data_IF_258244839934
#
_entry.id   IF_258244839934
#
_cell.length_a   1.000
_cell.length_b   1.000
_cell.length_c   1.000
_cell.angle_alpha   90.00
_cell.angle_beta   90.00
_cell.angle_gamma   90.00
#
_symmetry.space_group_name_H-M   'P 1'
#
loop_
_entity.id
_entity.type
_entity.pdbx_description
1 polymer ?
#
# COMPACT_ATOMS: atom_id res chain seq x y z
N UNK A 1 -19.81 32.63 20.98
CA UNK A 1 -20.02 31.88 19.75
C UNK A 1 -18.11 31.81 19.39
N UNK A 2 -17.89 30.95 19.75
CA UNK A 2 -16.39 30.63 19.09
C UNK A 2 -16.89 29.63 18.11
N UNK A 3 -16.89 29.47 17.21
CA UNK A 3 -16.92 28.54 15.97
C UNK A 3 -15.61 28.95 15.72
N UNK A 4 -14.65 27.23 16.28
CA UNK A 4 -13.61 26.71 16.43
C UNK A 4 -12.81 26.55 14.63
N UNK A 5 -12.54 27.32 14.25
CA UNK A 5 -11.50 26.98 13.08
C UNK A 5 -10.55 25.65 13.40
N UNK A 6 -11.14 24.70 12.91
CA UNK A 6 -10.68 22.94 12.43
C UNK A 6 -9.64 23.33 11.83
N UNK A 7 -8.35 23.66 12.56
CA UNK A 7 -7.08 23.28 11.73
C UNK A 7 -6.53 22.26 11.87
N UNK A 8 -6.85 21.36 10.98
CA UNK A 8 -6.02 19.82 10.65
C UNK A 8 -5.44 19.86 9.07
N UNK A 9 -3.87 20.28 9.42
CA UNK A 9 -3.09 19.71 9.48
C UNK A 9 -2.58 18.35 8.77
N UNK A 10 -1.38 18.79 7.76
CA UNK A 10 -1.43 17.88 6.84
C UNK A 10 -0.74 16.81 6.97
N UNK A 11 -0.55 15.63 6.10
CA UNK A 11 0.48 14.40 6.50
C UNK A 11 0.22 13.53 7.34
N UNK A 12 -0.52 12.33 6.86
CA UNK A 12 -0.69 11.21 7.37
C UNK A 12 -2.02 10.65 7.76
N UNK A 13 -2.89 10.73 6.91
CA UNK A 13 -4.15 9.97 6.84
C UNK A 13 -4.67 8.73 7.46
N UNK A 14 -4.63 9.05 8.79
CA UNK A 14 -5.53 8.00 10.52
C UNK A 14 -6.68 8.44 9.72
N UNK A 15 -7.08 8.21 8.21
CA UNK A 15 -8.64 8.28 8.48
C UNK A 15 -9.35 7.09 8.92
N UNK A 16 -10.47 6.97 9.97
CA UNK A 16 -10.91 6.22 10.70
C UNK A 16 -11.03 4.55 9.71
N UNK A 17 -10.92 3.69 10.07
CA UNK A 17 -10.52 2.42 9.20
C UNK A 17 -12.39 1.70 8.77
N UNK A 18 -13.27 2.76 8.18
CA UNK A 18 -14.90 2.88 7.88
C UNK A 18 -15.14 2.02 6.86
N UNK A 19 -14.37 1.43 6.11
CA UNK A 19 -14.08 0.91 4.65
C UNK A 19 -13.38 -0.67 4.49
N UNK A 20 -14.29 -1.41 4.37
CA UNK A 20 -13.84 -2.55 3.89
C UNK A 20 -12.19 -2.55 3.36
N UNK A 21 -12.28 -1.53 2.59
CA UNK A 21 -10.91 -1.55 1.50
C UNK A 21 -9.80 -0.61 2.83
N UNK A 22 -10.02 -0.11 3.50
CA UNK A 22 -8.87 0.70 4.35
C UNK A 22 -8.18 -0.32 5.32
N UNK A 23 -9.23 -1.73 5.38
CA UNK A 23 -8.82 -2.92 6.61
C UNK A 23 -7.93 -3.69 5.76
N UNK A 24 -8.07 -3.84 4.48
CA UNK A 24 -7.96 -4.60 3.48
C UNK A 24 -6.10 -4.01 3.15
N UNK A 25 -6.38 -2.88 3.41
CA UNK A 25 -4.89 -1.79 2.97
C UNK A 25 -4.38 -2.18 4.45
N UNK A 26 -4.89 -1.88 5.50
CA UNK A 26 -4.21 -1.95 6.96
C UNK A 26 -3.43 -3.79 6.70
N UNK A 27 -4.37 -4.66 6.52
CA UNK A 27 -4.29 -6.15 6.59
C UNK A 27 -2.91 -6.08 5.39
N UNK A 28 -2.92 -5.80 4.41
CA UNK A 28 -1.51 -6.05 3.54
C UNK A 28 -0.52 -5.15 3.96
N UNK A 29 -0.84 -3.72 4.73
CA UNK A 29 0.86 -3.31 5.25
C UNK A 29 1.20 -4.39 6.15
N UNK A 30 0.45 -4.50 7.07
CA UNK A 30 0.79 -5.57 8.02
C UNK A 30 1.12 -6.90 7.65
N UNK A 31 1.35 -7.02 6.59
CA UNK A 31 1.49 -8.84 5.74
C UNK A 31 2.95 -8.37 5.66
N UNK A 32 3.08 -7.34 4.71
CA UNK A 32 4.23 -6.88 4.27
C UNK A 32 5.54 -6.59 5.21
N UNK A 33 5.25 -6.07 6.34
CA UNK A 33 5.65 -5.67 7.75
C UNK A 33 5.88 -7.23 8.39
N UNK A 34 5.51 -8.00 8.35
CA UNK A 34 5.18 -9.27 8.79
C UNK A 34 6.49 -9.82 8.44
N UNK A 35 6.70 -9.84 7.04
CA UNK A 35 7.72 -10.31 5.79
C UNK A 35 9.28 -9.30 6.04
N UNK A 36 9.12 -8.70 6.87
CA UNK A 36 10.59 -7.64 7.10
C UNK A 36 10.52 -6.45 6.15
N UNK A 37 9.21 -6.13 5.22
CA UNK A 37 9.70 -5.36 4.10
C UNK A 37 9.03 -3.42 5.26
N UNK A 38 9.58 -2.26 4.71
CA UNK A 38 9.36 -1.00 5.66
C UNK A 38 8.24 -0.67 4.60
N UNK A 39 7.65 0.27 4.84
CA UNK A 39 6.55 1.11 4.57
C UNK A 39 7.55 2.26 3.73
N UNK A 40 6.96 2.76 2.88
CA UNK A 40 7.92 3.79 2.12
C UNK A 40 7.95 5.13 2.97
N UNK A 41 9.23 5.77 3.45
CA UNK A 41 9.25 6.96 4.37
C UNK A 41 10.57 7.52 3.95
N UNK A 42 10.14 8.75 4.20
CA UNK A 42 11.56 9.95 3.82
C UNK A 42 12.83 9.23 3.77
N UNK A 43 14.02 8.45 4.44
CA UNK A 43 15.03 7.83 4.44
C UNK A 43 14.97 6.69 3.84
N UNK A 44 13.85 5.75 3.45
CA UNK A 44 14.10 4.60 2.84
C UNK A 44 12.99 3.86 1.72
N UNK A 45 13.79 3.82 0.94
CA UNK A 45 12.88 2.61 -0.04
C UNK A 45 11.86 1.53 0.16
N UNK A 46 10.48 1.69 -0.07
CA UNK A 46 9.62 0.91 0.70
C UNK A 46 8.60 0.60 -0.12
N UNK A 47 7.38 0.10 0.46
CA UNK A 47 6.21 -0.52 0.15
C UNK A 47 4.78 0.80 0.35
N UNK A 48 4.15 1.34 -0.74
CA UNK A 48 3.49 2.14 -0.17
C UNK A 48 1.90 0.95 -0.20
N UNK A 49 0.78 1.15 -0.03
CA UNK A 49 -0.60 0.74 -0.37
C UNK A 49 -1.43 1.69 -0.08
N UNK A 50 -2.15 1.75 -1.75
CA UNK A 50 -3.21 2.84 -1.66
C UNK A 50 -4.81 2.47 -1.98
N UNK A 51 -5.74 2.54 -1.69
CA UNK A 51 -6.79 2.32 -2.12
C UNK A 51 -7.26 2.73 -3.80
N UNK A 52 -7.49 1.87 -4.46
CA UNK A 52 -7.52 2.16 -5.37
C UNK A 52 -8.88 2.25 -6.25
N UNK A 53 -9.53 3.01 -7.41
CA UNK A 53 -10.86 3.82 -7.61
C UNK A 53 -11.73 2.45 -7.71
N UNK A 54 -11.58 1.47 -8.18
CA UNK A 54 -12.72 0.27 -8.17
C UNK A 54 -12.42 -0.46 -6.88
N UNK A 55 -12.22 -0.34 -5.68
CA UNK A 55 -12.07 -1.42 -4.25
C UNK A 55 -10.87 -2.12 -4.51
N UNK A 56 -10.32 -2.11 -5.52
CA UNK A 56 -9.02 -3.25 -5.40
C UNK A 56 -7.55 -1.82 -4.27
N UNK A 57 -6.62 -3.08 -4.35
CA UNK A 57 -5.66 -1.96 -3.69
C UNK A 57 -4.91 -2.20 -4.48
N UNK A 58 -3.59 -0.43 -4.49
CA UNK A 58 -2.73 -0.51 -5.06
C UNK A 58 -1.27 -0.83 -4.20
N UNK A 59 -0.32 -1.52 -4.70
CA UNK A 59 0.91 -1.58 -3.62
C UNK A 59 2.02 -1.36 -4.97
N UNK A 60 2.42 0.31 -4.37
CA UNK A 60 4.03 0.63 -4.78
C UNK A 60 4.67 0.12 -4.67
N UNK A 61 5.99 -0.62 -5.49
CA UNK A 61 7.28 -0.29 -5.20
C UNK A 61 7.91 0.98 -5.17
N UNK A 62 8.64 1.53 -4.10
CA UNK A 62 9.40 2.32 -4.41
C UNK A 62 10.94 1.90 -4.95
N UNK A 63 11.41 2.72 -5.79
CA UNK A 63 13.00 2.09 -5.81
C UNK A 63 13.84 2.43 -5.09
N UNK A 64 14.20 1.90 -4.19
CA UNK A 64 15.89 2.58 -3.47
C UNK A 64 17.00 2.07 -4.52
N UNK A 65 18.16 2.68 -4.78
CA UNK A 65 19.02 2.53 -5.27
C UNK A 65 19.65 1.44 -5.33
N UNK A 66 19.64 0.43 -6.09
CA UNK A 66 20.49 -0.76 -6.07
C UNK A 66 19.20 -2.28 -5.87
N UNK A 67 17.91 -1.51 -6.17
CA UNK A 67 16.67 -2.69 -5.64
C UNK A 67 16.46 -2.74 -7.00
N UNK A 68 16.15 -4.73 -6.98
CA UNK A 68 15.90 -4.83 -8.20
C UNK A 68 13.93 -4.72 -8.11
N UNK A 69 13.47 -3.87 -8.54
CA UNK A 69 11.68 -4.00 -8.53
C UNK A 69 11.58 -5.14 -9.05
N UNK A 70 11.75 -5.63 -9.92
CA UNK A 70 11.09 -6.92 -10.89
C UNK A 70 10.96 -8.01 -9.60
N UNK A 71 12.20 -7.86 -8.89
CA UNK A 71 12.65 -9.22 -7.88
C UNK A 71 11.53 -9.19 -6.55
N UNK A 72 11.53 -7.94 -6.32
CA UNK A 72 10.87 -7.46 -5.09
C UNK A 72 9.29 -7.35 -5.46
N UNK A 73 8.64 -6.81 -6.50
CA UNK A 73 7.30 -7.06 -6.96
C UNK A 73 6.96 -8.62 -7.05
N UNK A 74 8.13 -9.75 -7.42
CA UNK A 74 7.47 -11.04 -7.72
C UNK A 74 7.28 -11.59 -5.98
N UNK A 75 8.38 -11.09 -5.24
CA UNK A 75 8.28 -11.26 -3.73
C UNK A 75 7.15 -10.96 -3.40
N UNK A 76 6.38 -9.65 -3.41
CA UNK A 76 5.33 -9.19 -2.89
C UNK A 76 4.33 -9.62 -3.18
N UNK A 77 4.10 -10.09 -4.72
CA UNK A 77 2.99 -10.82 -5.38
C UNK A 77 2.65 -12.63 -4.56
N UNK A 78 3.94 -13.02 -4.64
CA UNK A 78 4.09 -14.54 -3.74
C UNK A 78 3.37 -14.23 -2.41
N UNK A 79 3.93 -13.85 -2.09
CA UNK A 79 3.15 -13.34 -0.65
C UNK A 79 1.67 -12.88 -0.12
N UNK A 80 0.85 -11.88 -0.70
CA UNK A 80 -0.30 -11.87 -1.14
C UNK A 80 -0.51 -13.18 -1.63
N UNK A 81 -0.26 -13.32 -2.91
CA UNK A 81 -0.80 -15.25 -3.45
C UNK A 81 -1.12 -16.29 -1.97
N UNK A 82 0.21 -15.89 -1.32
CA UNK A 82 -0.07 -17.23 -0.28
C UNK A 82 -1.07 -16.37 1.10
N UNK A 83 -1.38 -15.33 0.92
CA UNK A 83 -2.22 -15.13 1.63
C UNK A 83 -3.58 -14.33 1.34
N UNK A 84 -4.00 -15.23 0.03
CA UNK A 84 -5.58 -15.11 -0.71
C UNK A 84 -5.48 -14.11 -1.25
N UNK A 85 -4.40 -13.23 -1.18
CA UNK A 85 -5.04 -11.96 -2.51
C UNK A 85 -4.47 -12.60 -4.04
N UNK A 86 -5.20 -11.82 -5.04
CA UNK A 86 -4.99 -12.07 -6.20
C UNK A 86 -4.27 -10.89 -6.64
N UNK A 87 -3.04 -10.90 -7.17
CA UNK A 87 -1.90 -9.84 -8.16
C UNK A 87 -2.10 -9.84 -9.20
N UNK A 88 -2.47 -8.49 -9.39
CA UNK A 88 -1.97 -8.18 -11.46
C UNK A 88 -0.82 -7.28 -11.38
N UNK A 89 -0.24 -7.14 -12.50
CA UNK A 89 0.39 -6.27 -12.82
C UNK A 89 -0.08 -4.74 -12.74
N UNK A 90 0.19 -3.62 -12.39
CA UNK A 90 -0.38 -2.11 -12.30
C UNK A 90 0.91 -0.99 -12.84
N UNK A 91 0.11 -0.58 -13.68
CA UNK A 91 0.46 0.63 -13.99
C UNK A 91 0.32 2.26 -12.30
N UNK A 92 0.91 2.54 -11.95
CA UNK A 92 0.73 3.95 -11.19
C UNK A 92 1.02 4.73 -12.05
N UNK A 93 0.91 6.20 -11.28
CA UNK A 93 1.13 7.51 -11.96
C UNK A 93 2.93 8.02 -11.54
N UNK A 94 3.38 7.12 -11.01
CA UNK A 94 4.74 6.91 -10.19
C UNK A 94 5.54 5.93 -10.82
N UNK A 95 4.96 4.86 -11.69
CA UNK A 95 6.05 3.90 -12.38
C UNK A 95 5.19 2.61 -11.88
N UNK A 96 5.75 1.31 -11.65
CA UNK A 96 5.18 -0.03 -11.13
C UNK A 96 4.56 0.03 -10.35
N UNK A 97 3.67 -1.15 -10.12
CA UNK A 97 3.18 -1.58 -9.24
C UNK A 97 2.24 -2.88 -9.42
N UNK A 98 1.62 -3.41 -8.00
CA UNK A 98 0.90 -4.54 -7.92
C UNK A 98 -0.71 -4.01 -7.84
N UNK A 99 -1.50 -4.32 -8.29
CA UNK A 99 -2.81 -4.00 -8.14
C UNK A 99 -3.42 -5.14 -7.39
N UNK A 100 -3.73 -5.23 -6.14
CA UNK A 100 -4.17 -6.51 -5.21
C UNK A 100 -5.45 -6.36 -4.79
N UNK A 101 -6.29 -7.53 -5.60
CA UNK A 101 -7.92 -7.70 -5.10
C UNK A 101 -7.52 -8.97 -3.82
N UNK A 102 -8.76 -8.82 -3.16
CA UNK A 102 -9.32 -10.01 -2.33
C UNK A 102 -9.94 -10.40 -3.17
N UNK A 103 -9.93 -12.01 -2.85
CA UNK A 103 -10.54 -13.29 -4.08
C UNK A 103 -11.67 -13.70 -2.53
N UNK A 104 -12.95 -12.82 -2.56
CA UNK A 104 -13.92 -13.15 -1.96
C UNK A 104 -14.64 -14.49 -2.44
#
# INVERSE_FOLDING_TARGET
MVELMNSQDGGGGRRPLETEQDRQAEQVRALLRAAGYAEFGENHGGFVVEPGPDGELLVACSDGPGLDLAAEEQHYRHLLTTAGYSTSAGLLDDGSGLRVVSQH
#
